data_IF_259490392096
#
_entry.id   IF_259490392096
#
_cell.length_a   1.000
_cell.length_b   1.000
_cell.length_c   1.000
_cell.angle_alpha   90.00
_cell.angle_beta   90.00
_cell.angle_gamma   90.00
#
_symmetry.space_group_name_H-M   'P 1'
#
loop_
_entity.id
_entity.type
_entity.pdbx_description
1 polymer ?
#
# COMPACT_ATOMS: atom_id res chain seq x y z
N UNK A 1 -8.78 -17.48 -5.04
CA UNK A 1 -9.30 -15.55 -3.93
C UNK A 1 -9.38 -15.92 -2.23
N UNK A 2 -10.69 -17.29 -2.14
CA UNK A 2 -10.97 -18.10 -0.70
C UNK A 2 -9.52 -18.82 -0.46
N UNK A 3 -9.20 -19.35 -1.22
CA UNK A 3 -7.96 -20.22 -0.63
C UNK A 3 -6.42 -18.97 -0.47
N UNK A 4 -6.66 -17.76 -1.03
CA UNK A 4 -5.70 -16.86 0.11
C UNK A 4 -6.17 -16.36 0.69
N UNK A 5 -7.12 -16.02 1.24
CA UNK A 5 -7.66 -15.38 2.33
C UNK A 5 -7.42 -16.82 3.34
N UNK A 6 -8.11 -17.46 3.26
CA UNK A 6 -8.15 -18.78 4.41
C UNK A 6 -6.47 -18.77 4.38
N UNK A 7 -5.39 -19.07 3.80
CA UNK A 7 -4.02 -18.89 3.78
C UNK A 7 -3.78 -18.25 4.61
N UNK A 8 -4.21 -16.37 4.38
CA UNK A 8 -3.58 -15.59 5.14
C UNK A 8 -4.32 -15.58 6.80
N UNK A 9 -5.24 -16.29 7.28
CA UNK A 9 -6.02 -16.40 8.48
C UNK A 9 -5.26 -17.41 9.21
N UNK A 10 -4.86 -18.48 8.07
CA UNK A 10 -3.61 -19.65 9.14
C UNK A 10 -2.72 -18.63 9.54
N UNK A 11 -1.51 -18.25 8.38
CA UNK A 11 -1.12 -17.33 8.99
C UNK A 11 -0.86 -16.15 9.96
N UNK A 12 -1.98 -15.42 9.77
CA UNK A 12 -1.84 -14.46 10.63
C UNK A 12 -2.21 -15.18 12.15
N UNK A 13 -2.91 -16.16 12.40
CA UNK A 13 -2.81 -17.19 13.94
C UNK A 13 -1.38 -17.45 14.18
N UNK A 14 -0.73 -17.95 13.23
CA UNK A 14 0.82 -18.59 13.21
C UNK A 14 1.60 -17.00 13.84
N UNK A 15 1.34 -15.89 13.11
CA UNK A 15 2.36 -14.85 13.63
C UNK A 15 2.24 -14.01 15.29
N UNK A 16 0.50 -14.62 15.15
CA UNK A 16 0.16 -13.97 17.00
C UNK A 16 0.80 -14.77 17.51
N UNK A 17 0.80 -16.40 17.92
CA UNK A 17 1.23 -17.25 18.60
C UNK A 17 3.01 -17.13 18.22
N UNK A 18 3.62 -16.65 17.72
CA UNK A 18 4.87 -16.73 17.41
C UNK A 18 5.54 -14.76 17.61
N UNK A 19 4.23 -13.95 17.91
CA UNK A 19 4.52 -12.37 18.26
C UNK A 19 5.36 -11.71 17.14
N UNK A 20 4.86 -12.43 15.87
CA UNK A 20 5.56 -11.96 14.76
C UNK A 20 4.29 -10.55 14.30
N UNK A 21 4.16 -9.83 13.60
CA UNK A 21 3.59 -8.60 13.04
C UNK A 21 3.53 -9.52 11.20
N UNK A 22 2.22 -9.19 10.96
CA UNK A 22 1.93 -9.79 9.76
C UNK A 22 1.22 -8.39 8.66
N UNK A 23 2.34 -8.31 8.02
CA UNK A 23 1.85 -7.01 7.16
C UNK A 23 1.58 -7.59 5.73
N UNK A 24 0.46 -7.54 5.40
CA UNK A 24 -0.07 -8.53 4.00
C UNK A 24 0.02 -7.24 2.58
N UNK A 25 1.15 -7.45 1.89
CA UNK A 25 1.22 -6.39 0.63
C UNK A 25 -0.11 -6.59 -0.48
N UNK A 26 -0.26 -5.93 -0.77
CA UNK A 26 -1.84 -6.21 -2.19
C UNK A 26 -1.71 -5.05 -2.81
N UNK A 27 -1.71 -5.39 -4.05
CA UNK A 27 -2.05 -4.08 -4.89
C UNK A 27 -3.15 -3.65 -4.87
N UNK A 28 -3.25 -2.57 -5.53
CA UNK A 28 -3.93 -1.64 -5.22
C UNK A 28 -5.75 -1.77 -5.85
N UNK A 29 -5.59 -2.02 -6.82
CA UNK A 29 -6.57 -2.61 -8.03
C UNK A 29 -7.64 -4.20 -7.28
N UNK A 30 -6.96 -4.35 -6.16
CA UNK A 30 -7.71 -5.66 -5.27
C UNK A 30 -9.44 -5.36 -5.47
N UNK A 31 -9.51 -4.20 -4.80
CA UNK A 31 -11.03 -3.73 -5.00
C UNK A 31 -11.73 -3.63 -6.18
N UNK A 32 -11.31 -3.65 -7.01
CA UNK A 32 -11.63 -3.36 -8.88
C UNK A 32 -12.30 -4.70 -9.06
N UNK A 33 -11.45 -6.27 -8.49
CA UNK A 33 -11.69 -7.32 -8.81
C UNK A 33 -13.25 -7.59 -8.39
N UNK A 34 -13.92 -7.13 -7.96
CA UNK A 34 -15.53 -7.44 -7.04
C UNK A 34 -15.34 -8.65 -5.83
N UNK A 35 -14.77 -8.22 -5.00
CA UNK A 35 -14.10 -8.82 -3.93
C UNK A 35 -14.12 -8.02 -2.40
N UNK A 36 -15.01 -7.32 -2.39
CA UNK A 36 -15.02 -6.61 -1.17
C UNK A 36 -14.89 -7.02 0.01
N UNK A 37 -15.72 -8.25 0.47
CA UNK A 37 -15.75 -9.06 1.70
C UNK A 37 -14.33 -9.30 1.72
N UNK A 38 -13.68 -10.35 0.49
CA UNK A 38 -12.96 -11.18 0.95
C UNK A 38 -11.16 -9.89 1.12
N UNK A 39 -11.41 -8.73 0.43
CA UNK A 39 -10.61 -7.65 0.53
C UNK A 39 -10.45 -7.25 2.58
N UNK A 40 -12.02 -7.10 2.70
CA UNK A 40 -12.27 -6.78 4.24
C UNK A 40 -11.80 -8.23 5.39
N UNK A 41 -11.98 -9.10 4.51
CA UNK A 41 -11.58 -10.21 5.36
C UNK A 41 -10.37 -10.19 5.35
N UNK A 42 -9.14 -9.76 4.29
CA UNK A 42 -7.66 -9.99 4.47
C UNK A 42 -7.11 -8.75 5.75
N UNK A 43 -7.91 -7.89 5.27
CA UNK A 43 -7.31 -6.77 6.22
C UNK A 43 -7.82 -6.86 7.83
N UNK A 44 -8.73 -7.60 8.44
CA UNK A 44 -8.77 -8.48 9.48
C UNK A 44 -7.42 -9.08 9.62
N UNK A 45 -6.95 -9.62 9.09
CA UNK A 45 -6.16 -10.68 8.82
C UNK A 45 -4.69 -10.23 9.06
N UNK A 46 -4.57 -8.99 9.56
CA UNK A 46 -2.83 -8.75 9.59
C UNK A 46 -2.78 -7.75 10.47
N UNK A 47 -1.80 -7.16 10.83
CA UNK A 47 -1.64 -5.77 11.63
C UNK A 47 -1.79 -4.40 10.90
N UNK A 48 -1.17 -4.90 9.41
CA UNK A 48 -0.99 -3.52 8.83
C UNK A 48 -1.15 -4.26 6.83
N UNK A 49 -2.22 -3.52 6.50
CA UNK A 49 -1.61 -3.76 4.90
C UNK A 49 -0.97 -2.46 4.39
N UNK A 50 0.15 -3.21 3.30
CA UNK A 50 0.77 -2.25 2.72
C UNK A 50 0.49 -2.32 0.48
N UNK A 51 -0.10 -1.35 0.73
CA UNK A 51 -0.60 -1.05 -0.58
C UNK A 51 0.30 -0.16 -1.66
N UNK A 52 0.29 -1.08 -3.16
CA UNK A 52 1.20 -0.48 -4.00
C UNK A 52 0.50 0.29 -4.40
N UNK A 53 0.39 2.02 -4.40
CA UNK A 53 -0.25 3.10 -5.38
C UNK A 53 0.34 3.93 -6.28
N UNK A 54 0.02 3.17 -7.35
CA UNK A 54 1.06 3.56 -8.65
C UNK A 54 0.25 4.42 -9.82
N UNK A 55 -0.56 5.15 -9.01
CA UNK A 55 -1.60 6.36 -9.73
C UNK A 55 -1.10 7.65 -8.69
N UNK A 56 -0.62 8.54 -9.15
CA UNK A 56 -0.09 9.69 -8.89
C UNK A 56 -1.41 10.84 -8.85
N UNK A 57 -1.50 11.47 -8.25
CA UNK A 57 -2.88 12.70 -8.10
C UNK A 57 -4.26 11.87 -8.22
N UNK A 58 -4.01 10.42 -7.91
CA UNK A 58 -5.41 9.67 -7.55
C UNK A 58 -5.27 8.66 -6.67
N UNK A 59 -4.13 8.69 -5.74
CA UNK A 59 -3.60 7.96 -4.65
C UNK A 59 -5.01 7.56 -3.69
N UNK A 60 -5.59 8.61 -3.02
CA UNK A 60 -6.81 8.76 -2.36
C UNK A 60 -8.08 7.92 -2.42
N UNK A 61 -8.16 7.99 -4.13
CA UNK A 61 -9.02 7.34 -4.61
C UNK A 61 -8.73 5.80 -4.74
N UNK A 62 -7.67 5.67 -5.02
CA UNK A 62 -7.46 4.25 -5.19
C UNK A 62 -7.28 3.30 -3.99
N UNK A 63 -7.19 4.14 -2.75
CA UNK A 63 -7.07 3.01 -1.11
C UNK A 63 -8.70 3.20 -0.46
N UNK A 64 -9.50 3.91 -1.01
CA UNK A 64 -10.61 4.09 -0.43
C UNK A 64 -11.20 3.54 0.82
N UNK A 65 -11.23 2.21 -0.17
CA UNK A 65 -12.10 0.71 0.36
C UNK A 65 -10.89 0.29 1.32
N UNK A 66 -9.35 0.18 1.55
CA UNK A 66 -8.97 -0.45 1.95
C UNK A 66 -8.95 0.68 3.19
N UNK A 67 -8.76 2.06 3.17
CA UNK A 67 -9.02 2.70 4.41
C UNK A 67 -10.55 2.61 5.53
N UNK A 68 -11.43 2.63 4.29
CA UNK A 68 -12.63 2.09 5.14
C UNK A 68 -12.59 0.91 6.30
N UNK A 69 -12.21 -0.02 5.63
CA UNK A 69 -11.86 -1.59 6.43
C UNK A 69 -10.74 -1.29 7.43
N UNK A 70 -9.90 -0.63 7.02
CA UNK A 70 -8.68 -0.30 8.23
C UNK A 70 -9.14 0.21 9.35
N UNK A 71 -10.01 1.63 8.84
CA UNK A 71 -10.73 2.02 10.48
C UNK A 71 -11.47 1.64 10.72
N UNK A 72 -12.53 0.34 9.98
CA UNK A 72 -13.41 -0.54 10.91
C UNK A 72 -12.62 -1.81 11.56
N UNK A 73 -11.47 -1.99 11.28
CA UNK A 73 -11.16 -3.06 11.88
C UNK A 73 -9.54 -2.39 12.65
N UNK A 74 -9.15 -1.33 13.02
CA UNK A 74 -8.33 -0.80 13.47
C UNK A 74 -7.15 -1.22 13.17
N UNK A 75 -6.87 -1.28 11.73
CA UNK A 75 -5.10 -1.67 11.29
C UNK A 75 -5.08 -0.26 10.69
N UNK A 76 -3.82 -0.83 10.69
CA UNK A 76 -2.57 0.23 9.65
C UNK A 76 -2.20 0.05 8.14
N UNK A 77 -2.30 1.21 7.26
CA UNK A 77 -2.06 1.16 6.29
C UNK A 77 -0.46 1.91 6.00
N UNK A 78 0.25 1.16 4.95
CA UNK A 78 1.48 1.36 4.10
C UNK A 78 1.30 1.90 3.19
N UNK A 79 1.31 2.56 2.74
CA UNK A 79 1.16 2.97 0.78
C UNK A 79 2.98 2.96 0.28
N UNK A 80 3.29 2.27 -0.69
CA UNK A 80 4.38 1.85 -1.48
C UNK A 80 4.42 3.05 -2.85
N UNK A 81 5.49 4.11 -2.67
CA UNK A 81 5.68 4.54 -3.98
C UNK A 81 7.12 3.90 -4.95
N UNK A 82 6.76 4.07 -6.11
CA UNK A 82 7.96 3.83 -7.42
C UNK A 82 8.34 5.09 -7.66
N UNK A 83 9.68 4.71 -7.84
CA UNK A 83 10.86 5.68 -8.30
C UNK A 83 11.31 4.91 -9.02
N UNK A 84 11.30 4.11 -9.79
CA UNK A 84 11.76 3.58 -11.49
C UNK A 84 11.68 4.28 -12.38
N UNK A 85 12.27 5.19 -13.44
CA UNK A 85 12.28 5.59 -14.26
C UNK A 85 11.55 4.94 -15.48
N UNK A 86 10.63 5.81 -16.06
CA UNK A 86 9.62 5.20 -17.24
C UNK A 86 10.05 4.45 -18.29
N UNK A 87 9.62 3.44 -18.91
CA UNK A 87 9.89 2.36 -20.21
C UNK A 87 10.61 1.22 -19.34
N UNK A 88 10.60 0.95 -18.17
CA UNK A 88 10.88 0.05 -17.35
C UNK A 88 9.47 -0.74 -16.76
N UNK A 89 9.19 -2.47 -17.21
CA UNK A 89 8.17 -2.98 -16.76
C UNK A 89 6.71 -1.84 -17.69
N UNK A 90 6.75 -1.24 -18.36
CA UNK A 90 5.29 -0.79 -19.01
C UNK A 90 5.15 0.63 -17.80
N UNK A 91 6.19 1.00 -16.67
CA UNK A 91 5.70 2.54 -16.12
C UNK A 91 5.40 3.80 -17.14
N UNK A 92 3.98 4.19 -16.66
CA UNK A 92 3.95 5.54 -17.22
C UNK A 92 4.84 6.67 -16.24
N UNK A 93 4.89 8.10 -16.99
CA UNK A 93 4.99 8.97 -16.03
C UNK A 93 3.72 9.50 -15.02
N UNK A 94 2.68 8.84 -15.45
CA UNK A 94 1.43 8.39 -13.80
C UNK A 94 1.91 7.48 -12.90
N UNK A 95 2.83 6.80 -12.94
CA UNK A 95 3.29 5.93 -11.74
C UNK A 95 4.22 6.09 -11.10
N UNK A 96 4.95 7.01 -11.21
CA UNK A 96 6.26 6.55 -10.75
C UNK A 96 6.78 8.67 -10.52
N UNK A 97 7.52 8.91 -9.28
CA UNK A 97 7.92 9.46 -8.82
C UNK A 97 9.50 9.80 -9.19
N UNK A 98 9.53 8.80 -10.13
CA UNK A 98 11.30 9.41 -10.37
C UNK A 98 11.69 10.45 -10.99
N UNK A 99 10.76 11.58 -11.88
CA UNK A 99 11.05 12.96 -11.60
C UNK A 99 10.94 14.02 -10.44
N UNK A 100 9.86 13.62 -9.70
CA UNK A 100 10.04 14.53 -8.36
C UNK A 100 10.56 14.50 -7.34
N UNK A 101 11.54 12.73 -7.56
CA UNK A 101 12.22 12.58 -6.13
C UNK A 101 10.98 12.27 -4.67
N UNK A 102 12.03 12.67 -3.90
CA UNK A 102 11.47 11.92 -2.58
C UNK A 102 10.68 13.34 -1.82
N UNK A 103 10.96 14.56 -2.57
CA UNK A 103 10.18 15.72 -2.39
C UNK A 103 8.32 15.44 -2.94
N UNK A 104 8.46 14.45 -3.87
CA UNK A 104 7.30 14.40 -4.33
C UNK A 104 6.49 13.10 -4.05
N UNK A 105 7.33 12.23 -3.29
CA UNK A 105 6.56 11.11 -2.66
C UNK A 105 6.06 11.87 -1.09
N UNK A 106 7.05 12.75 -0.57
CA UNK A 106 6.54 13.36 1.13
C UNK A 106 4.89 14.20 0.67
N UNK A 107 5.21 14.81 -0.16
CA UNK A 107 3.99 15.99 -0.82
C UNK A 107 2.11 15.16 -0.80
N UNK A 108 2.89 13.98 -1.90
CA UNK A 108 2.22 13.03 -1.77
C UNK A 108 1.43 12.06 -0.52
N UNK A 109 2.24 11.95 0.55
CA UNK A 109 1.96 11.18 1.73
C UNK A 109 1.19 12.27 2.41
N UNK A 110 1.80 13.32 2.71
CA UNK A 110 1.22 14.43 3.45
C UNK A 110 -0.24 14.66 3.07
N UNK A 111 -0.48 14.88 1.75
CA UNK A 111 -2.43 15.21 1.12
C UNK A 111 -2.80 13.92 1.75
N UNK A 112 -2.09 12.66 1.43
CA UNK A 112 -2.57 11.13 2.16
C UNK A 112 -3.35 11.21 3.61
N UNK A 113 -2.75 11.82 4.22
CA UNK A 113 -2.15 12.12 5.92
C UNK A 113 -3.47 12.90 5.95
N UNK A 114 -3.62 14.11 5.32
CA UNK A 114 -4.74 15.13 5.64
C UNK A 114 -5.95 14.83 5.26
N UNK A 115 -5.86 14.03 4.31
CA UNK A 115 -7.31 13.20 3.61
C UNK A 115 -8.39 12.44 4.72
N UNK A 116 -7.19 11.27 5.37
CA UNK A 116 -7.54 10.14 6.07
C UNK A 116 -6.95 10.00 7.88
N UNK A 117 -7.02 11.58 8.54
CA UNK A 117 -6.20 11.80 9.64
C UNK A 117 -6.83 10.87 10.35
N UNK A 118 -8.07 10.08 10.07
CA UNK A 118 -8.33 8.79 11.45
C UNK A 118 -7.88 7.67 11.21
N UNK A 119 -6.70 6.96 10.24
CA UNK A 119 -6.28 6.02 10.01
C UNK A 119 -4.87 6.22 10.54
N UNK A 120 -3.92 5.18 11.23
CA UNK A 120 -3.11 5.19 10.83
C UNK A 120 -2.02 4.96 9.23
N UNK A 121 -1.35 6.04 9.09
CA UNK A 121 -0.92 5.99 7.79
C UNK A 121 0.91 5.42 8.05
N UNK A 122 1.73 5.12 6.70
CA UNK A 122 2.76 5.36 6.89
C UNK A 122 3.37 5.34 5.40
N UNK A 123 4.70 5.35 4.81
CA UNK A 123 4.95 4.79 3.37
C UNK A 123 5.98 4.13 3.66
N UNK A 124 6.59 3.33 2.32
CA UNK A 124 7.46 2.94 1.96
C UNK A 124 7.93 3.27 0.48
N UNK A 125 9.02 2.94 -0.13
CA UNK A 125 9.61 3.02 -0.95
C UNK A 125 9.80 2.11 -1.87
N UNK A 126 8.89 1.58 -3.45
CA UNK A 126 9.38 0.25 -3.80
C UNK A 126 11.28 0.95 -4.61
N UNK A 127 12.08 -0.29 -4.55
CA UNK A 127 13.47 -0.26 -4.92
C UNK A 127 14.22 0.69 -4.01
N UNK A 128 15.08 -0.06 -3.49
CA UNK A 128 16.14 0.87 -2.90
C UNK A 128 17.24 1.41 -3.96
N UNK A 129 17.46 0.66 -4.73
CA UNK A 129 18.21 0.77 -5.97
C UNK A 129 17.84 2.27 -6.66
N UNK A 130 16.79 2.34 -6.81
CA UNK A 130 16.14 3.43 -7.75
C UNK A 130 15.94 4.65 -6.50
N UNK A 131 15.80 4.90 -5.17
CA UNK A 131 16.15 5.69 -4.28
C UNK A 131 17.56 6.05 -4.31
N UNK A 132 18.29 5.34 -4.10
CA UNK A 132 19.86 5.67 -4.06
C UNK A 132 20.10 6.40 -5.46
N UNK A 133 19.51 6.07 -6.18
CA UNK A 133 20.09 6.94 -7.67
C UNK A 133 19.20 8.24 -7.69
N UNK A 134 18.45 8.44 -6.88
CA UNK A 134 17.76 9.77 -6.98
C UNK A 134 18.74 11.45 -5.88
N UNK A 135 19.60 10.23 -5.24
CA UNK A 135 20.67 11.10 -4.13
C UNK A 135 22.15 11.20 -4.68
N UNK A 136 22.34 10.96 -6.53
CA UNK A 136 23.75 10.44 -6.58
C UNK A 136 23.46 11.23 -7.89
N UNK A 137 22.64 12.25 -8.30
CA UNK A 137 22.69 13.50 -9.17
C UNK A 137 22.28 14.41 -8.17
#
# INVERSE_FOLDING_TARGET
MLEYVKVTKEIYTFCKEEKLKLILCIPYYYDTLGFPSELEELIDQCDEIAIMNYYKKKEAKHIENEVFYAKKHRKKISVIYELKKVGTHSLKEINTYANEGMEGVEKSFEKLESIYEDVPLSYAIHDAKAWKGLNDE
#
